data_IF_334399028676
#
_entry.id   IF_334399028676
#
_cell.length_a   1.000
_cell.length_b   1.000
_cell.length_c   1.000
_cell.angle_alpha   90.00
_cell.angle_beta   90.00
_cell.angle_gamma   90.00
#
_symmetry.space_group_name_H-M   'P 1'
#
loop_
_entity.id
_entity.type
_entity.pdbx_description
1 polymer ?
#
# COMPACT_ATOMS: atom_id res chain seq x y z
N UNK A 1 12.23 -13.08 -20.93
CA UNK A 1 12.99 -12.26 -20.13
C UNK A 1 12.37 -12.49 -18.30
N UNK A 2 13.17 -13.24 -17.47
CA UNK A 2 12.94 -13.57 -16.06
C UNK A 2 12.80 -12.40 -15.31
N UNK A 3 11.49 -12.06 -15.03
CA UNK A 3 11.17 -11.16 -14.13
C UNK A 3 11.71 -11.43 -13.10
N UNK A 4 12.49 -10.43 -11.97
CA UNK A 4 12.66 -10.77 -10.70
C UNK A 4 11.14 -10.43 -9.80
N UNK A 5 11.15 -11.87 -9.23
CA UNK A 5 9.54 -11.86 -8.44
C UNK A 5 9.96 -11.22 -6.78
N UNK A 6 9.60 -10.32 -6.08
CA UNK A 6 9.38 -9.33 -5.16
C UNK A 6 8.39 -10.23 -4.28
N UNK A 7 8.77 -10.84 -3.23
CA UNK A 7 7.85 -10.73 -1.89
C UNK A 7 6.87 -9.36 -1.37
N UNK A 8 5.94 -9.05 -1.09
CA UNK A 8 5.31 -8.15 -0.48
C UNK A 8 5.11 -8.78 1.04
N UNK A 9 5.20 -8.14 1.78
CA UNK A 9 5.84 -7.87 3.23
C UNK A 9 4.81 -6.54 3.92
N UNK A 10 4.01 -6.96 4.57
CA UNK A 10 2.82 -5.78 5.48
C UNK A 10 3.27 -5.42 6.46
N UNK A 11 3.68 -4.17 6.90
CA UNK A 11 3.64 -3.82 8.23
C UNK A 11 2.54 -4.47 9.53
N UNK A 12 2.45 -4.74 10.10
CA UNK A 12 1.16 -5.32 11.61
C UNK A 12 -0.31 -3.77 11.31
N UNK A 13 0.51 -2.32 11.04
CA UNK A 13 -1.07 -1.80 11.31
C UNK A 13 -1.39 -1.54 9.97
N UNK A 14 -0.71 -2.17 8.75
CA UNK A 14 -1.07 -2.66 7.25
C UNK A 14 -2.04 -3.29 7.66
N UNK A 15 -1.65 -4.82 7.98
CA UNK A 15 -2.75 -5.82 8.12
C UNK A 15 -4.20 -5.40 9.48
N UNK A 16 -3.85 -4.51 10.03
CA UNK A 16 -5.02 -3.92 10.99
C UNK A 16 -5.77 -3.50 10.07
N UNK A 17 -5.49 -2.34 9.02
CA UNK A 17 -6.20 -1.61 8.49
C UNK A 17 -6.91 -2.40 7.84
N UNK A 18 -6.11 -3.20 6.46
CA UNK A 18 -7.40 -4.08 6.20
C UNK A 18 -8.51 -4.97 6.75
N UNK A 19 -8.50 -5.28 7.73
CA UNK A 19 -8.92 -6.07 8.59
C UNK A 19 -10.20 -4.53 9.23
N UNK A 20 -9.83 -3.59 9.33
CA UNK A 20 -10.81 -2.45 9.66
C UNK A 20 -11.87 -2.17 8.58
N UNK A 21 -11.01 -1.69 7.32
CA UNK A 21 -11.34 -1.74 5.70
C UNK A 21 -12.83 -2.84 5.88
N UNK A 22 -12.36 -4.10 6.11
CA UNK A 22 -12.98 -4.96 5.48
C UNK A 22 -14.73 -5.13 6.28
N UNK A 23 -14.34 -4.86 7.44
CA UNK A 23 -15.14 -4.74 8.62
C UNK A 23 -16.07 -3.59 8.51
N UNK A 24 -15.88 -2.60 8.46
CA UNK A 24 -16.52 -1.36 8.05
C UNK A 24 -17.36 -1.44 6.87
N UNK A 25 -16.97 -1.96 5.57
CA UNK A 25 -17.80 -2.49 4.36
C UNK A 25 -18.82 -3.68 4.56
N UNK A 26 -18.17 -4.36 5.63
CA UNK A 26 -18.87 -5.64 5.67
C UNK A 26 -20.68 -5.30 6.50
N UNK A 27 -20.05 -3.83 7.66
CA UNK A 27 -21.12 -3.69 8.48
C UNK A 27 -21.90 -2.98 8.04
N UNK A 28 -21.87 -2.06 7.19
CA UNK A 28 -22.48 -1.07 6.25
C UNK A 28 -22.88 -1.74 5.15
N UNK A 29 -22.22 -2.29 4.54
CA UNK A 29 -23.40 -2.80 3.07
C UNK A 29 -23.49 -4.27 2.90
N UNK A 30 -22.71 -4.92 2.87
CA UNK A 30 -22.44 -6.51 2.70
C UNK A 30 -21.60 -7.24 3.19
N UNK A 31 -21.32 -8.43 3.89
CA UNK A 31 -20.26 -9.02 3.93
C UNK A 31 -19.28 -9.57 2.24
N UNK A 32 -20.10 -9.83 1.43
CA UNK A 32 -19.90 -9.88 0.15
C UNK A 32 -19.33 -8.94 -0.14
N UNK A 33 -19.93 -7.44 -0.08
CA UNK A 33 -18.81 -6.17 -0.78
C UNK A 33 -17.47 -5.94 0.33
N UNK A 34 -17.54 -6.21 1.26
CA UNK A 34 -16.11 -6.18 2.20
C UNK A 34 -15.36 -7.25 1.51
N UNK A 35 -15.87 -8.48 1.68
CA UNK A 35 -15.12 -9.38 1.25
C UNK A 35 -13.92 -8.84 -0.21
N UNK A 36 -14.59 -8.42 -1.74
CA UNK A 36 -14.48 -8.02 -2.57
C UNK A 36 -13.91 -6.98 -2.42
N UNK A 37 -13.78 -5.92 -1.73
CA UNK A 37 -13.12 -4.78 -1.50
C UNK A 37 -11.59 -5.04 -1.11
N UNK A 38 -11.78 -6.40 -0.28
CA UNK A 38 -10.01 -6.93 -0.10
C UNK A 38 -9.15 -7.88 -0.71
N UNK A 39 -10.27 -8.15 -1.79
CA UNK A 39 -9.57 -9.10 -2.62
C UNK A 39 -9.16 -8.17 -4.00
N UNK A 40 -9.91 -6.89 -4.03
CA UNK A 40 -9.29 -5.77 -4.97
C UNK A 40 -7.89 -5.27 -4.65
N UNK A 41 -8.17 -4.47 -3.05
CA UNK A 41 -6.96 -4.08 -2.28
C UNK A 41 -5.50 -4.79 -2.71
N UNK A 42 -5.87 -6.31 -2.69
CA UNK A 42 -4.51 -7.22 -2.61
C UNK A 42 -3.93 -7.25 -3.85
N UNK A 43 -5.47 -7.54 -4.77
CA UNK A 43 -4.69 -7.85 -6.26
C UNK A 43 -3.71 -6.70 -6.40
N UNK A 44 -4.61 -4.93 -6.38
CA UNK A 44 -3.48 -4.11 -6.74
C UNK A 44 -2.72 -4.18 -5.89
N UNK A 45 -2.32 -4.31 -4.89
CA UNK A 45 -0.94 -4.86 -4.23
C UNK A 45 0.15 -5.49 -4.83
N UNK A 46 -0.34 -6.97 -5.18
CA UNK A 46 0.59 -8.06 -5.98
C UNK A 46 1.13 -7.49 -7.02
N UNK A 47 0.76 -6.60 -8.07
CA UNK A 47 1.24 -6.06 -9.32
C UNK A 47 2.36 -5.36 -8.97
N UNK A 48 2.82 -4.57 -7.50
CA UNK A 48 4.03 -4.65 -7.19
C UNK A 48 5.19 -5.77 -7.23
N UNK A 49 4.73 -7.50 -7.12
CA UNK A 49 5.73 -8.31 -6.97
C UNK A 49 6.53 -7.99 -8.37
N UNK A 50 5.88 -7.87 -9.36
CA UNK A 50 6.40 -7.68 -10.79
C UNK A 50 7.09 -5.90 -11.18
N UNK A 51 6.14 -5.27 -10.86
CA UNK A 51 6.77 -3.66 -11.01
C UNK A 51 6.93 -3.14 -9.69
N UNK A 52 7.50 -3.73 -8.93
CA UNK A 52 7.87 -2.65 -7.51
C UNK A 52 8.20 -0.83 -7.77
N UNK A 53 9.11 -0.89 -8.85
CA UNK A 53 9.40 0.52 -9.19
C UNK A 53 8.13 1.62 -9.82
N UNK A 54 7.32 0.85 -10.10
CA UNK A 54 5.33 1.29 -10.85
C UNK A 54 5.44 2.92 -9.84
N UNK A 55 5.54 2.53 -8.65
CA UNK A 55 4.95 3.79 -7.79
C UNK A 55 5.65 5.03 -8.11
N UNK A 56 5.24 6.37 -7.69
CA UNK A 56 5.61 7.64 -7.82
C UNK A 56 6.84 7.67 -6.21
N UNK A 57 7.49 8.46 -6.83
CA UNK A 57 8.79 8.92 -5.27
C UNK A 57 7.28 9.56 -4.38
N UNK A 58 7.18 9.44 -3.21
CA UNK A 58 6.62 9.67 -1.97
C UNK A 58 6.92 10.71 -1.41
N UNK A 59 8.66 10.56 -0.66
CA UNK A 59 9.39 11.74 -0.55
C UNK A 59 9.00 12.98 -1.08
N UNK A 60 9.71 12.84 -2.89
CA UNK A 60 9.60 13.96 -3.50
C UNK A 60 8.14 14.83 -3.48
N UNK A 61 7.33 14.25 -3.43
CA UNK A 61 5.76 14.79 -3.41
C UNK A 61 5.47 15.39 -2.65
N UNK A 62 5.83 14.53 -1.28
CA UNK A 62 5.67 15.47 -0.14
C UNK A 62 6.51 16.44 0.35
N UNK A 63 8.02 16.24 -0.05
CA UNK A 63 8.98 17.64 -0.19
C UNK A 63 9.15 17.80 1.25
N UNK A 64 9.41 16.24 1.90
CA UNK A 64 10.10 15.88 3.13
C UNK A 64 10.46 14.29 2.71
N UNK A 65 11.44 13.83 3.68
CA UNK A 65 11.82 12.18 4.03
C UNK A 65 10.21 11.74 4.59
N UNK A 66 10.04 10.63 4.17
CA UNK A 66 8.71 9.91 5.39
C UNK A 66 9.12 9.04 6.22
N UNK A 67 10.11 8.23 5.75
CA UNK A 67 10.79 7.47 6.56
C UNK A 67 12.80 8.00 6.93
N UNK A 68 13.02 7.59 8.14
CA UNK A 68 14.91 8.41 7.96
C UNK A 68 15.75 7.14 7.49
N UNK A 69 14.64 5.59 7.03
CA UNK A 69 16.02 4.80 6.81
C UNK A 69 15.77 3.98 5.15
N UNK A 70 14.88 4.44 5.25
CA UNK A 70 14.31 3.84 3.49
C UNK A 70 13.97 5.67 2.43
N UNK A 71 13.73 5.28 1.16
CA UNK A 71 13.26 6.03 0.14
C UNK A 71 11.78 5.51 0.51
N UNK A 72 10.85 6.16 0.11
CA UNK A 72 9.18 5.70 -0.05
C UNK A 72 9.36 6.26 -1.12
N UNK A 73 8.27 5.41 -1.44
CA UNK A 73 7.55 5.20 -2.82
C UNK A 73 5.93 5.02 -2.64
N UNK A 74 4.91 5.47 -3.47
CA UNK A 74 3.50 5.68 -3.73
C UNK A 74 3.02 4.76 -4.69
N UNK A 75 2.17 4.16 -4.41
CA UNK A 75 1.08 3.50 -4.97
C UNK A 75 -0.18 3.16 -4.58
N UNK A 76 -0.92 4.14 -5.73
CA UNK A 76 -2.63 3.97 -5.88
C UNK A 76 -3.34 2.70 -5.81
N UNK A 77 -4.13 2.25 -5.17
CA UNK A 77 -4.69 1.45 -5.08
C UNK A 77 -6.11 1.59 -5.85
N UNK A 78 -6.65 0.87 -6.89
CA UNK A 78 -7.73 1.87 -7.30
C UNK A 78 -7.99 3.17 -7.11
N UNK A 79 -9.18 3.73 -6.50
CA UNK A 79 -9.33 5.11 -6.82
C UNK A 79 -9.51 6.01 -5.42
N UNK A 80 -9.28 4.30 -4.20
CA UNK A 80 -9.70 4.72 -2.95
C UNK A 80 -8.84 4.64 -2.25
N UNK A 81 -8.12 3.73 -2.22
CA UNK A 81 -6.67 4.01 -1.44
C UNK A 81 -4.98 4.15 -1.87
N UNK A 82 -4.27 4.31 -1.10
CA UNK A 82 -2.50 4.39 -1.79
C UNK A 82 -1.82 4.25 -0.63
N UNK A 83 -0.81 2.99 -0.98
CA UNK A 83 0.06 2.12 0.03
C UNK A 83 1.35 3.10 -0.52
N UNK A 84 1.99 3.14 0.70
CA UNK A 84 2.86 3.69 0.84
C UNK A 84 4.27 2.74 1.37
N UNK A 85 5.24 2.15 0.22
CA UNK A 85 6.08 1.08 0.50
C UNK A 85 7.63 1.48 0.09
N UNK A 86 8.37 0.78 0.73
CA UNK A 86 9.97 0.69 0.35
C UNK A 86 10.28 -0.51 -0.42
N UNK A 87 11.30 -0.89 -1.24
CA UNK A 87 11.64 -1.58 -1.89
C UNK A 87 13.18 -2.32 -1.09
N UNK A 88 13.19 -3.51 -0.69
CA UNK A 88 14.59 -3.77 -0.11
C UNK A 88 14.99 -5.04 -1.17
N UNK A 89 16.16 -4.23 -1.87
CA UNK A 89 16.61 -5.01 -2.86
C UNK A 89 17.25 -6.46 -3.18
N UNK A 90 18.07 -6.41 -1.99
CA UNK A 90 19.07 -7.57 -1.51
C UNK A 90 18.12 -8.42 -1.07
N UNK A 91 16.81 -8.90 -0.54
CA UNK A 91 16.23 -9.50 -0.36
C UNK A 91 14.65 -10.06 -0.89
N UNK A 92 14.57 -9.49 -2.01
CA UNK A 92 13.79 -9.22 -3.21
C UNK A 92 12.12 -9.07 -2.94
N UNK A 93 12.59 -8.36 -1.65
CA UNK A 93 10.79 -7.37 -0.91
C UNK A 93 10.12 -6.38 -1.47
N UNK A 94 8.97 -6.47 -0.92
CA UNK A 94 7.98 -4.87 -0.98
C UNK A 94 7.49 -5.12 -0.06
N UNK A 95 7.78 -3.95 1.00
CA UNK A 95 7.52 -3.50 2.18
C UNK A 95 6.38 -2.98 2.12
N UNK A 96 5.02 -2.49 2.40
CA UNK A 96 3.58 -2.24 2.55
C UNK A 96 3.99 -1.46 3.63
N UNK A 97 4.83 -0.01 3.80
CA UNK A 97 4.38 0.03 5.22
C UNK A 97 2.91 0.91 5.69
N UNK A 98 2.91 1.76 4.71
CA UNK A 98 0.84 2.34 5.02
C UNK A 98 -0.20 1.82 3.63
N UNK A 99 -1.22 2.00 4.13
CA UNK A 99 -2.77 1.85 3.56
C UNK A 99 -3.26 3.20 4.24
N UNK A 100 -3.59 3.81 3.00
CA UNK A 100 -4.39 5.17 3.42
C UNK A 100 -5.01 5.68 2.69
N UNK A 101 -6.67 5.81 3.00
CA UNK A 101 -7.44 6.32 1.83
C UNK A 101 -6.56 8.01 1.46
N UNK A 102 -7.52 7.64 -0.33
CA UNK A 102 -6.48 8.70 -0.92
C UNK A 102 -8.04 10.39 -0.75
N UNK A 103 -9.09 10.08 -0.45
CA UNK A 103 -9.41 11.04 -0.04
C UNK A 103 -9.19 11.84 0.88
N UNK A 104 -8.82 11.16 2.27
CA UNK A 104 -7.80 11.57 3.52
C UNK A 104 -6.88 13.30 2.84
N UNK A 105 -6.52 14.19 3.94
CA UNK A 105 -5.42 14.45 3.99
C UNK A 105 -4.43 13.79 4.32
N UNK A 106 -4.27 12.40 3.88
CA UNK A 106 -2.77 11.35 4.82
C UNK A 106 -1.94 12.58 4.84
N UNK A 107 -0.96 13.51 3.64
CA UNK A 107 -0.41 14.30 3.61
C UNK A 107 0.29 15.10 5.49
N UNK A 108 -0.69 14.86 6.16
CA UNK A 108 -0.18 15.98 7.06
C UNK A 108 0.01 14.92 8.05
N UNK A 109 -0.08 13.18 7.91
CA UNK A 109 0.95 12.34 8.87
C UNK A 109 1.89 12.01 8.99
N UNK A 110 2.78 12.76 8.29
CA UNK A 110 4.05 12.40 7.73
C UNK A 110 4.65 14.41 8.18
N UNK A 111 4.22 15.50 8.43
CA UNK A 111 4.38 16.75 8.82
C UNK A 111 4.95 17.03 10.20
#
# INVERSE_FOLDING_TARGET
MDYKKYQIIYAPDVLEKLKEIRDYISQNYSSTSGQHKMEQIISDIEKLEVFPEVGFDADEKYGSKISKYHSTRGYTLSKDYIVLYHIEEEENRVVIDYLLPTRSDYMKLFK
#
